data_IF_386256154413
#
_entry.id   IF_386256154413
#
_cell.length_a   1.000
_cell.length_b   1.000
_cell.length_c   1.000
_cell.angle_alpha   90.00
_cell.angle_beta   90.00
_cell.angle_gamma   90.00
#
_symmetry.space_group_name_H-M   'P 1'
#
loop_
_entity.id
_entity.type
_entity.pdbx_description
1 polymer ?
#
# COMPACT_ATOMS: atom_id res chain seq x y z
N UNK A 1 -0.85 -31.25 8.00
CA UNK A 1 0.57 -30.71 8.56
C UNK A 1 0.94 -29.52 8.12
N UNK A 2 1.51 -28.92 7.32
CA UNK A 2 1.42 -27.94 6.46
C UNK A 2 0.56 -26.52 6.48
N UNK A 3 -0.34 -27.11 6.30
CA UNK A 3 -1.55 -26.02 6.46
C UNK A 3 -1.65 -25.63 8.19
N UNK A 4 -1.59 -26.18 8.87
CA UNK A 4 -1.67 -26.01 10.55
C UNK A 4 -0.06 -24.67 10.82
N UNK A 5 0.53 -26.02 10.22
CA UNK A 5 2.06 -24.63 10.68
C UNK A 5 1.98 -23.47 10.33
N UNK A 6 1.37 -23.03 8.48
CA UNK A 6 0.83 -21.64 7.83
C UNK A 6 0.16 -20.80 8.78
N UNK A 7 -1.00 -21.83 9.26
CA UNK A 7 -2.10 -21.29 10.27
C UNK A 7 -1.48 -20.72 11.59
N UNK A 8 -0.47 -21.69 12.09
CA UNK A 8 0.36 -20.99 13.48
C UNK A 8 0.92 -19.84 13.14
N UNK A 9 1.82 -19.80 12.04
CA UNK A 9 2.68 -18.49 11.40
C UNK A 9 2.14 -17.63 11.42
N UNK A 10 0.86 -17.81 11.02
CA UNK A 10 -0.37 -16.61 10.54
C UNK A 10 -0.80 -16.23 11.99
N UNK A 11 -1.19 -16.94 13.30
CA UNK A 11 -1.77 -16.84 14.47
C UNK A 11 -0.14 -16.05 15.24
N UNK A 12 0.74 -16.45 15.20
CA UNK A 12 2.39 -15.82 15.88
C UNK A 12 2.62 -14.41 16.00
N UNK A 13 2.36 -14.05 14.76
CA UNK A 13 2.73 -12.62 14.57
C UNK A 13 1.96 -11.15 15.42
N UNK A 14 2.67 -10.82 16.07
CA UNK A 14 2.12 -9.70 17.05
C UNK A 14 1.09 -9.26 15.84
N UNK A 15 0.29 -8.34 16.48
CA UNK A 15 -0.58 -6.90 15.70
C UNK A 15 0.15 -6.27 17.32
N UNK A 16 0.93 -5.14 16.25
CA UNK A 16 1.26 -4.05 16.69
C UNK A 16 2.29 -3.31 16.00
N UNK A 17 1.32 -2.22 14.81
CA UNK A 17 1.30 -0.86 15.22
C UNK A 17 0.37 -0.58 15.16
N UNK A 18 -0.78 0.37 15.80
CA UNK A 18 -1.47 1.27 15.48
C UNK A 18 -1.12 2.16 15.18
N UNK A 19 -0.16 3.05 14.33
CA UNK A 19 -0.91 4.08 13.80
C UNK A 19 -1.67 4.27 13.43
N UNK A 20 -3.01 4.84 14.02
CA UNK A 20 -3.97 5.48 13.11
C UNK A 20 -3.26 6.78 12.30
N UNK A 21 -3.34 6.49 11.48
CA UNK A 21 -2.94 7.08 9.61
C UNK A 21 -4.71 7.43 9.94
N UNK A 22 -4.56 9.03 10.82
CA UNK A 22 -5.93 9.74 10.23
C UNK A 22 -5.64 10.34 8.74
N UNK A 23 -6.14 9.41 7.86
CA UNK A 23 -6.37 9.39 6.37
C UNK A 23 -7.32 11.48 6.78
N UNK A 24 -6.90 12.15 5.88
CA UNK A 24 -8.09 13.08 6.05
C UNK A 24 -9.46 12.60 5.65
N UNK A 25 -10.60 13.29 6.25
CA UNK A 25 -11.91 12.92 5.88
C UNK A 25 -12.18 13.23 4.59
N UNK A 26 -11.37 14.14 3.91
CA UNK A 26 -11.96 14.26 2.10
C UNK A 26 -11.19 13.18 1.69
N UNK A 27 -10.60 12.48 1.96
CA UNK A 27 -9.71 11.26 0.80
C UNK A 27 -10.45 10.19 1.51
N UNK A 28 -11.78 10.32 2.15
CA UNK A 28 -12.25 9.00 2.63
C UNK A 28 -12.70 8.77 1.55
N UNK A 29 -12.96 7.35 1.26
CA UNK A 29 -13.67 6.86 -0.08
C UNK A 29 -15.25 7.26 -0.31
N UNK A 30 -16.09 7.80 0.34
CA UNK A 30 -17.45 8.27 0.57
C UNK A 30 -17.22 9.77 0.19
N UNK A 31 -16.14 10.27 0.53
CA UNK A 31 -15.89 12.19 -0.08
C UNK A 31 -15.15 11.97 -1.58
N UNK A 32 -14.57 10.46 -1.56
CA UNK A 32 -14.04 10.61 -3.18
C UNK A 32 -15.06 10.38 -3.85
N UNK A 33 -16.06 9.26 -3.51
CA UNK A 33 -17.58 9.15 -4.68
C UNK A 33 -18.02 10.46 -4.73
N UNK A 34 -18.06 11.02 -3.73
CA UNK A 34 -19.06 12.28 -3.83
C UNK A 34 -18.61 13.44 -4.53
N UNK A 35 -17.37 13.51 -4.74
CA UNK A 35 -16.54 14.63 -5.50
C UNK A 35 -16.50 13.96 -7.09
N UNK A 36 -16.01 12.77 -6.94
CA UNK A 36 -15.49 12.17 -8.55
C UNK A 36 -16.89 10.62 -8.94
N UNK A 37 -17.82 10.58 -8.29
CA UNK A 37 -19.01 9.54 -8.40
C UNK A 37 -18.86 8.08 -8.23
N UNK A 38 -19.41 7.56 -7.98
CA UNK A 38 -19.56 6.21 -8.08
C UNK A 38 -19.61 5.13 -9.41
N UNK A 39 -20.00 5.42 -10.10
CA UNK A 39 -20.11 4.43 -11.33
C UNK A 39 -18.24 4.02 -11.86
N UNK A 40 -18.22 3.14 -12.58
CA UNK A 40 -16.97 1.96 -13.24
C UNK A 40 -17.51 2.62 -14.63
N UNK A 41 -17.17 3.94 -14.74
CA UNK A 41 -17.16 4.44 -16.24
C UNK A 41 -16.26 4.99 -17.31
N UNK A 42 -15.12 5.11 -16.52
CA UNK A 42 -13.93 5.48 -16.97
C UNK A 42 -13.23 4.84 -17.67
N UNK A 43 -12.35 4.99 -18.88
CA UNK A 43 -11.45 4.40 -19.58
C UNK A 43 -9.91 4.53 -18.97
N UNK A 44 -8.83 3.48 -19.15
CA UNK A 44 -7.72 3.28 -18.55
C UNK A 44 -6.89 4.90 -18.66
N UNK A 45 -6.94 5.38 -19.59
CA UNK A 45 -6.51 6.63 -19.85
C UNK A 45 -7.38 7.86 -18.87
N UNK A 46 -8.24 7.80 -17.89
CA UNK A 46 -9.12 8.47 -17.54
C UNK A 46 -8.98 8.43 -16.33
N UNK A 47 -9.03 7.06 -15.90
CA UNK A 47 -8.27 6.43 -14.84
C UNK A 47 -7.38 6.92 -14.09
N UNK A 48 -6.53 6.82 -15.24
CA UNK A 48 -4.71 7.34 -15.14
C UNK A 48 -4.93 8.52 -14.66
N UNK A 49 -5.77 9.61 -15.55
CA UNK A 49 -5.91 11.33 -15.58
C UNK A 49 -6.27 11.57 -14.12
N UNK A 50 -7.35 10.86 -13.58
CA UNK A 50 -7.93 10.93 -11.92
C UNK A 50 -7.05 10.36 -10.96
N UNK A 51 -6.43 9.31 -11.25
CA UNK A 51 -5.68 8.75 -10.19
C UNK A 51 -3.95 9.82 -10.21
N UNK A 52 -3.43 10.11 -10.94
CA UNK A 52 -2.62 11.66 -10.84
C UNK A 52 -3.10 12.74 -10.75
N UNK A 53 -4.37 13.35 -10.72
CA UNK A 53 -4.97 14.79 -10.11
C UNK A 53 -5.12 14.34 -8.63
N UNK A 54 -5.48 13.04 -7.63
CA UNK A 54 -5.40 12.68 -6.61
C UNK A 54 -3.94 12.71 -5.93
N UNK A 55 -3.02 12.48 -6.62
CA UNK A 55 -1.52 12.68 -6.48
C UNK A 55 -1.16 13.97 -6.16
N UNK A 56 -1.43 14.79 -7.18
CA UNK A 56 -1.48 16.60 -7.24
C UNK A 56 -2.19 16.64 -6.24
N UNK A 57 -3.38 16.99 -5.64
CA UNK A 57 -3.87 17.22 -4.48
C UNK A 57 -3.63 16.81 -3.36
N UNK A 58 -2.95 15.60 -3.09
CA UNK A 58 -2.38 15.10 -2.01
C UNK A 58 -1.00 15.45 -2.05
N UNK A 59 -0.33 15.90 -2.79
CA UNK A 59 0.83 16.57 -2.84
C UNK A 59 1.09 17.99 -2.37
N UNK A 60 -0.15 19.06 -3.17
CA UNK A 60 -0.46 20.31 -2.06
C UNK A 60 -0.68 20.17 -1.10
N UNK A 61 -1.45 19.22 -0.52
CA UNK A 61 -2.41 18.98 0.93
C UNK A 61 -0.70 18.72 1.90
N UNK A 62 0.37 18.08 1.47
CA UNK A 62 1.64 17.81 1.99
C UNK A 62 2.18 19.14 2.41
N UNK A 63 2.13 19.56 1.05
CA UNK A 63 2.95 20.96 0.79
C UNK A 63 2.70 21.83 1.83
N UNK A 64 1.49 22.24 2.10
CA UNK A 64 0.73 22.92 2.62
C UNK A 64 0.76 22.65 4.47
N UNK A 65 0.98 21.63 4.25
CA UNK A 65 1.35 20.80 6.16
C UNK A 65 2.56 20.57 6.49
N UNK A 66 3.66 21.08 5.39
CA UNK A 66 5.32 20.48 5.54
C UNK A 66 5.17 20.54 7.25
N UNK A 67 5.29 21.94 8.12
CA UNK A 67 5.99 22.14 9.17
C UNK A 67 4.90 21.57 10.29
N UNK A 68 3.78 20.76 9.79
CA UNK A 68 2.60 20.45 10.74
C UNK A 68 2.88 19.33 11.63
N UNK A 69 3.68 18.04 10.87
CA UNK A 69 3.51 17.03 11.56
C UNK A 69 5.26 16.28 11.31
N UNK A 70 5.11 15.63 11.98
CA UNK A 70 6.97 15.02 11.71
C UNK A 70 6.57 14.29 10.61
N UNK A 71 7.84 13.92 10.18
CA UNK A 71 8.63 13.35 8.61
C UNK A 71 7.76 11.80 8.90
N UNK A 72 8.19 11.05 9.92
CA UNK A 72 7.32 9.89 9.81
C UNK A 72 5.90 9.65 9.68
N UNK A 73 5.31 10.91 10.56
CA UNK A 73 3.59 10.98 9.99
C UNK A 73 3.18 11.23 9.04
N UNK A 74 3.59 12.24 8.56
CA UNK A 74 3.18 12.67 6.85
C UNK A 74 3.61 11.42 5.75
N UNK A 75 4.83 10.63 6.15
CA UNK A 75 4.85 9.31 5.14
C UNK A 75 4.29 8.34 5.32
N UNK A 76 3.68 8.20 6.62
CA UNK A 76 2.60 7.17 6.89
C UNK A 76 1.27 7.39 6.30
N UNK A 77 0.90 8.66 6.31
CA UNK A 77 -0.35 9.02 6.18
C UNK A 77 -0.76 9.40 4.43
N UNK A 78 0.52 9.96 3.89
CA UNK A 78 0.48 10.02 2.67
C UNK A 78 0.24 8.30 2.03
N UNK A 79 1.57 7.48 2.22
CA UNK A 79 1.69 6.12 1.99
C UNK A 79 0.22 5.67 2.08
N UNK A 80 -1.14 5.80 2.95
CA UNK A 80 -2.44 5.31 3.07
C UNK A 80 -3.28 5.91 2.09
N UNK A 81 -2.93 7.69 1.91
CA UNK A 81 -3.64 7.96 0.89
C UNK A 81 -3.59 7.71 -0.30
N UNK A 82 -2.08 7.47 -0.64
CA UNK A 82 -1.71 7.06 -1.98
C UNK A 82 -2.82 5.80 -2.52
N UNK A 83 -2.41 4.71 -1.67
CA UNK A 83 -3.39 3.08 -1.49
C UNK A 83 -4.64 4.01 -1.81
N UNK A 84 -5.20 4.71 -0.92
CA UNK A 84 -7.16 4.92 -1.14
C UNK A 84 -6.84 5.65 -3.07
N UNK A 85 -5.87 6.70 -3.02
CA UNK A 85 -6.26 7.00 -4.31
C UNK A 85 -6.27 6.01 -5.25
N UNK A 86 -5.71 5.45 -5.12
CA UNK A 86 -5.23 3.90 -6.26
C UNK A 86 -6.44 3.10 -6.29
N UNK A 87 -7.14 2.59 -5.30
CA UNK A 87 -7.94 1.89 -4.65
C UNK A 87 -8.99 2.37 -5.56
N UNK A 88 -9.45 3.65 -5.49
CA UNK A 88 -10.37 4.56 -5.90
C UNK A 88 -10.45 4.69 -7.57
N UNK A 89 -9.48 5.14 -8.02
CA UNK A 89 -9.38 4.85 -9.63
C UNK A 89 -9.68 3.72 -10.36
N UNK A 90 -8.90 2.77 -9.52
CA UNK A 90 -9.21 0.89 -9.78
C UNK A 90 -10.54 0.91 -10.30
N UNK A 91 -11.48 1.07 -9.13
CA UNK A 91 -12.74 1.32 -8.85
C UNK A 91 -13.92 1.79 -10.08
N UNK A 92 -13.28 2.77 -10.66
CA UNK A 92 -13.36 3.83 -11.52
C UNK A 92 -13.66 2.90 -13.60
N UNK A 93 -12.58 2.48 -13.22
CA UNK A 93 -12.04 1.77 -14.70
C UNK A 93 -13.09 0.97 -14.98
N UNK A 94 -13.69 1.19 -16.31
CA UNK A 94 -14.87 0.28 -17.00
C UNK A 94 -14.60 -0.06 -18.05
N UNK A 95 -13.02 -0.17 -18.78
CA UNK A 95 -12.27 -1.22 -19.41
C UNK A 95 -12.77 -2.66 -19.51
N UNK A 96 -12.61 -3.42 -18.25
CA UNK A 96 -12.37 -4.44 -17.91
C UNK A 96 -13.69 -5.37 -17.93
N UNK A 97 -14.09 -6.27 -19.09
CA UNK A 97 -15.28 -6.74 -19.54
C UNK A 97 -15.56 -7.80 -17.89
N UNK A 98 -14.72 -8.17 -17.19
CA UNK A 98 -14.96 -8.90 -16.16
C UNK A 98 -13.71 -8.28 -15.26
N UNK A 99 -14.64 -7.26 -14.58
CA UNK A 99 -14.41 -6.53 -13.31
C UNK A 99 -13.71 -7.70 -12.35
N UNK A 100 -14.10 -8.39 -11.86
CA UNK A 100 -13.73 -9.64 -10.56
C UNK A 100 -12.42 -10.30 -11.42
N UNK A 101 -11.94 -10.64 -11.81
CA UNK A 101 -10.84 -11.17 -12.56
C UNK A 101 -9.76 -10.71 -12.61
N UNK A 102 -9.67 -9.30 -13.52
CA UNK A 102 -8.90 -8.34 -13.41
C UNK A 102 -8.78 -7.94 -12.10
N UNK A 103 -9.60 -7.62 -11.33
CA UNK A 103 -9.13 -7.10 -9.94
C UNK A 103 -8.29 -8.27 -8.95
N UNK A 104 -8.20 -9.47 -8.99
CA UNK A 104 -7.90 -10.56 -8.78
C UNK A 104 -6.17 -10.61 -9.54
N UNK A 105 -6.17 -10.41 -10.86
CA UNK A 105 -4.94 -10.36 -11.28
C UNK A 105 -4.07 -9.05 -10.94
N UNK A 106 -4.43 -8.37 -10.67
CA UNK A 106 -3.88 -6.59 -9.91
C UNK A 106 -3.79 -7.00 -8.49
N UNK A 107 -4.19 -8.06 -7.92
CA UNK A 107 -3.67 -7.82 -6.31
C UNK A 107 -2.94 -8.96 -6.43
N UNK A 108 -2.94 -9.94 -7.28
CA UNK A 108 -1.83 -10.91 -7.25
C UNK A 108 -0.65 -10.18 -7.78
N UNK A 109 -0.47 -9.38 -8.63
CA UNK A 109 0.88 -8.67 -9.11
C UNK A 109 0.95 -7.63 -8.33
N UNK A 110 0.19 -6.62 -7.52
CA UNK A 110 0.87 -6.09 -5.91
C UNK A 110 1.50 -6.66 -4.86
N UNK A 111 0.34 -7.99 -5.12
CA UNK A 111 0.98 -8.95 -3.89
C UNK A 111 2.53 -9.20 -4.26
N UNK A 112 2.72 -9.76 -5.33
CA UNK A 112 4.01 -10.50 -5.59
C UNK A 112 5.17 -9.37 -5.55
N UNK A 113 4.89 -7.97 -6.46
CA UNK A 113 5.97 -7.09 -6.64
C UNK A 113 6.25 -6.19 -4.81
N UNK A 114 5.26 -6.25 -4.30
CA UNK A 114 4.97 -6.31 -2.52
C UNK A 114 5.28 -6.80 -1.75
N UNK A 115 5.38 -7.67 -2.00
CA UNK A 115 5.36 -9.13 -0.85
C UNK A 115 6.40 -10.35 -1.00
N UNK A 116 5.66 -11.20 -2.29
CA UNK A 116 6.00 -12.35 -2.55
C UNK A 116 7.70 -12.35 -2.73
N UNK A 117 7.88 -11.50 -3.81
CA UNK A 117 9.27 -11.67 -3.90
C UNK A 117 10.43 -11.08 -3.17
N UNK A 118 10.05 -10.82 -1.69
CA UNK A 118 10.54 -10.05 -0.76
C UNK A 118 10.65 -11.53 0.06
N UNK A 119 10.41 -12.55 0.18
CA UNK A 119 9.47 -13.59 1.13
C UNK A 119 11.01 -14.58 1.25
N UNK A 120 11.61 -15.13 0.11
CA UNK A 120 12.83 -16.30 0.06
C UNK A 120 13.78 -15.21 0.96
N UNK A 121 14.11 -14.07 0.60
CA UNK A 121 15.77 -13.26 1.13
C UNK A 121 14.88 -12.94 2.68
N UNK A 122 14.13 -12.38 3.38
CA UNK A 122 13.49 -12.69 4.59
C UNK A 122 13.26 -13.54 5.11
N UNK A 123 13.22 -14.79 4.83
CA UNK A 123 13.38 -15.88 5.33
C UNK A 123 14.37 -16.54 5.57
N UNK A 124 15.36 -16.56 4.78
CA UNK A 124 16.82 -16.66 5.36
C UNK A 124 17.51 -15.54 6.22
N UNK A 125 17.06 -14.20 6.09
CA UNK A 125 17.87 -13.47 6.99
C UNK A 125 16.94 -14.23 8.56
N UNK A 126 16.08 -13.92 8.70
CA UNK A 126 15.35 -14.48 9.81
C UNK A 126 15.85 -15.91 10.27
N UNK A 127 16.05 -16.76 9.60
CA UNK A 127 16.81 -18.36 9.86
C UNK A 127 18.08 -17.95 10.25
N UNK A 128 19.29 -17.57 9.31
CA UNK A 128 20.18 -16.53 10.12
C UNK A 128 20.28 -15.83 11.44
N UNK A 129 19.12 -15.30 11.70
CA UNK A 129 18.91 -14.54 13.28
C UNK A 129 18.83 -15.55 14.09
N UNK A 130 17.80 -16.95 13.67
CA UNK A 130 17.62 -17.61 14.46
C UNK A 130 18.36 -18.62 14.78
N UNK A 131 19.50 -19.20 13.79
CA UNK A 131 20.63 -19.90 14.43
C UNK A 131 21.60 -18.56 15.37
N UNK A 132 21.75 -17.76 15.20
CA UNK A 132 22.47 -16.73 16.34
C UNK A 132 21.69 -16.85 17.23
N UNK A 133 20.32 -17.74 18.05
CA UNK A 133 19.54 -17.55 18.75
C UNK A 133 18.46 -16.17 19.17
N UNK A 134 17.97 -15.61 18.27
CA UNK A 134 17.10 -14.58 18.26
C UNK A 134 15.94 -15.35 17.41
N UNK A 135 14.91 -16.05 17.81
CA UNK A 135 14.19 -16.82 17.08
C UNK A 135 12.78 -15.98 16.27
N UNK A 136 12.85 -14.37 16.23
CA UNK A 136 12.42 -13.89 15.80
C UNK A 136 12.23 -13.47 14.23
N UNK A 137 11.10 -14.20 13.89
CA UNK A 137 10.51 -14.27 12.23
C UNK A 137 10.07 -13.29 11.87
N UNK A 138 10.60 -11.75 12.67
CA UNK A 138 9.69 -10.57 12.13
C UNK A 138 10.27 -10.10 10.52
N UNK A 139 11.06 -10.48 10.20
CA UNK A 139 10.83 -10.04 8.39
C UNK A 139 9.82 -10.65 7.69
N UNK A 140 10.15 -11.93 7.95
CA UNK A 140 9.13 -13.11 7.27
C UNK A 140 7.36 -12.71 7.44
N UNK A 141 7.20 -12.87 8.92
CA UNK A 141 5.93 -11.74 9.02
C UNK A 141 5.85 -11.14 8.23
N UNK A 142 6.43 -9.73 8.43
CA UNK A 142 5.72 -8.36 7.73
C UNK A 142 5.24 -8.79 6.12
N UNK A 143 6.57 -9.61 5.48
CA UNK A 143 6.31 -9.91 4.20
C UNK A 143 4.95 -10.98 4.28
N UNK A 144 5.18 -11.73 4.87
CA UNK A 144 3.64 -12.49 5.01
C UNK A 144 2.36 -11.42 5.23
N UNK A 145 2.90 -10.95 6.16
CA UNK A 145 1.28 -9.58 6.12
C UNK A 145 1.24 -8.60 5.12
N UNK A 146 2.03 -8.36 4.27
CA UNK A 146 2.01 -7.45 3.22
C UNK A 146 1.40 -8.30 2.32
N UNK A 147 1.67 -9.73 1.82
CA UNK A 147 1.33 -10.52 1.09
C UNK A 147 -0.18 -10.23 0.66
N UNK A 148 -0.69 -10.73 2.62
CA UNK A 148 -2.46 -10.58 2.53
C UNK A 148 -2.81 -9.54 2.48
N UNK A 149 -2.55 -8.49 2.94
CA UNK A 149 -2.85 -6.86 2.62
C UNK A 149 -3.05 -6.50 1.11
N UNK A 150 -1.93 -7.20 0.31
CA UNK A 150 -2.30 -6.84 -1.19
C UNK A 150 -2.95 -7.76 -1.73
N UNK A 151 -3.56 -9.32 -0.90
CA UNK A 151 -4.00 -10.03 -1.75
C UNK A 151 -5.81 -9.66 -1.48
N UNK A 152 -6.29 -9.21 -0.50
CA UNK A 152 -7.27 -8.85 -0.01
C UNK A 152 -7.20 -7.31 0.43
N UNK A 153 -7.33 -6.46 -0.08
CA UNK A 153 -7.20 -4.89 -0.29
C UNK A 153 -8.39 -4.41 1.11
N UNK A 154 -8.20 -3.36 1.81
CA UNK A 154 -9.04 -3.00 2.41
C UNK A 154 -8.66 -1.41 2.05
N UNK A 155 -9.63 -0.58 2.01
CA UNK A 155 -9.83 1.04 2.13
C UNK A 155 -9.36 1.45 3.86
N UNK A 156 -9.44 0.80 4.31
CA UNK A 156 -8.49 0.76 5.68
C UNK A 156 -7.90 0.55 6.07
N UNK A 157 -6.96 0.08 4.78
CA UNK A 157 -5.71 -0.59 5.24
C UNK A 157 -4.73 0.69 5.10
N UNK A 158 -3.55 0.29 5.32
CA UNK A 158 -2.35 1.44 5.73
C UNK A 158 -1.42 1.23 4.76
N UNK A 159 -2.27 0.47 3.63
CA UNK A 159 -1.52 0.12 2.30
C UNK A 159 -0.80 -0.93 1.51
N UNK A 160 -1.04 -1.25 0.15
CA UNK A 160 0.09 -2.48 -0.51
C UNK A 160 0.78 -0.96 -1.37
N UNK A 161 2.61 -1.03 -1.03
CA UNK A 161 2.58 -1.61 0.49
C UNK A 161 2.52 -0.74 1.47
N UNK A 162 2.82 -1.32 2.51
CA UNK A 162 2.57 -0.97 3.91
C UNK A 162 3.81 0.01 4.17
N UNK A 163 3.76 1.11 5.04
CA UNK A 163 5.00 1.97 5.35
C UNK A 163 6.08 1.12 6.40
N UNK A 164 5.51 0.58 7.17
CA UNK A 164 6.78 -0.66 7.87
C UNK A 164 7.22 -1.68 6.93
N UNK A 165 6.33 -1.67 5.89
CA UNK A 165 7.05 -3.45 4.89
C UNK A 165 8.31 -2.04 4.54
N UNK A 166 7.82 -0.93 3.65
CA UNK A 166 8.74 0.22 2.95
C UNK A 166 10.25 0.37 4.16
N UNK A 167 10.27 0.40 5.00
CA UNK A 167 11.10 1.08 6.15
C UNK A 167 11.92 -0.06 6.04
N UNK A 168 11.27 -1.48 6.57
CA UNK A 168 11.86 -2.40 7.26
C UNK A 168 12.47 -3.80 6.42
N UNK A 169 11.42 -3.18 4.98
CA UNK A 169 12.42 -4.55 4.08
C UNK A 169 12.99 -4.07 3.13
N UNK A 170 12.40 -2.96 2.37
CA UNK A 170 12.97 -2.01 1.22
C UNK A 170 13.74 -0.99 1.90
N UNK A 171 14.15 -0.85 2.64
CA UNK A 171 15.20 0.06 3.67
C UNK A 171 14.90 1.51 3.31
N UNK A 172 13.51 2.11 2.94
CA UNK A 172 13.45 3.61 2.47
C UNK A 172 13.51 4.55 3.71
N UNK A 173 13.83 5.69 3.45
CA UNK A 173 13.88 6.55 4.78
C UNK A 173 12.22 7.60 4.75
N UNK A 174 11.88 8.11 5.32
CA UNK A 174 10.63 8.78 5.96
C UNK A 174 10.27 9.70 4.64
N UNK A 175 11.48 10.37 4.16
CA UNK A 175 12.18 11.10 2.82
C UNK A 175 11.43 10.53 1.83
N UNK A 176 11.72 9.66 1.37
CA UNK A 176 11.58 8.87 0.25
C UNK A 176 10.32 8.10 0.18
N UNK A 177 10.11 7.39 1.63
CA UNK A 177 8.31 7.18 1.19
C UNK A 177 7.62 8.27 1.01
N UNK A 178 7.60 9.48 1.54
CA UNK A 178 7.15 11.05 1.22
C UNK A 178 7.61 11.07 -0.32
N UNK A 179 8.75 11.53 -0.57
CA UNK A 179 8.76 12.10 -2.23
C UNK A 179 7.84 10.61 -2.68
N UNK A 180 8.32 9.34 -2.62
CA UNK A 180 7.28 8.18 -3.88
C UNK A 180 6.08 8.41 -3.86
N UNK A 181 5.08 9.01 -2.20
CA UNK A 181 3.99 8.88 -2.49
C UNK A 181 3.29 10.37 -3.09
N UNK A 182 4.32 11.41 -3.38
CA UNK A 182 3.90 12.32 -3.99
C UNK A 182 4.07 12.40 -5.65
N UNK A 183 4.98 12.03 -6.09
CA UNK A 183 5.33 12.09 -7.32
C UNK A 183 5.03 10.51 -8.09
N UNK A 184 3.96 11.19 -9.45
CA UNK A 184 3.91 10.05 -10.29
C UNK A 184 4.88 10.11 -11.01
N UNK A 185 5.55 8.76 -12.03
CA UNK A 185 6.14 8.88 -12.81
C UNK A 185 6.41 9.86 -13.87
N UNK A 186 6.79 10.80 -14.13
CA UNK A 186 7.21 11.95 -15.18
C UNK A 186 6.83 11.18 -16.51
N UNK A 187 7.40 10.44 -16.90
CA UNK A 187 7.11 9.56 -18.45
C UNK A 187 5.62 9.24 -18.86
N UNK A 188 5.02 9.56 -17.71
CA UNK A 188 3.49 9.16 -17.29
C UNK A 188 3.06 10.59 -17.71
N UNK A 189 3.14 11.94 -17.49
CA UNK A 189 2.82 12.81 -17.78
C UNK A 189 2.20 13.43 -19.31
N UNK A 190 2.70 13.12 -20.04
CA UNK A 190 3.25 13.59 -21.75
C UNK A 190 2.28 12.59 -22.89
N UNK A 191 1.05 12.01 -22.02
CA UNK A 191 0.18 10.82 -23.41
C UNK A 191 -1.29 12.14 -22.83
#
# INVERSE_FOLDING_TARGET
MVIAVLALVLTVIPEQDIFPATVPADYSFRELKAKFGDARNLDHTETRKLYNSLLTEIREHFNRQKNALQAAEQAISCNALRWRARLYARSRDGTYTIPILTDWFLQLRDSYVHGLRYLPKSFLQDLTTALAGDFSFRRSGLVIRQIRECIFPSVDSMGCPSYQFLRQIKGKSDEDVLASCTESNLWYGTS
#
